data_IF_107215155234
#
_entry.id   IF_107215155234
#
_cell.length_a   1.000
_cell.length_b   1.000
_cell.length_c   1.000
_cell.angle_alpha   90.00
_cell.angle_beta   90.00
_cell.angle_gamma   90.00
#
_symmetry.space_group_name_H-M   'P 1'
#
loop_
_entity.id
_entity.type
_entity.pdbx_description
1 polymer ?
#
# COMPACT_ATOMS: atom_id res chain seq x y z
N UNK A 1 28.84 -28.41 32.43
CA UNK A 1 27.59 -27.65 32.88
C UNK A 1 27.74 -26.04 32.60
N UNK A 2 28.60 -25.50 32.42
CA UNK A 2 28.84 -24.00 31.92
C UNK A 2 28.77 -23.93 30.62
N UNK A 3 28.71 -24.71 29.58
CA UNK A 3 29.35 -24.48 28.17
C UNK A 3 27.47 -24.25 27.25
N UNK A 4 26.81 -25.83 28.05
CA UNK A 4 25.33 -25.65 28.06
C UNK A 4 24.25 -24.00 28.49
N UNK A 5 25.19 -24.00 29.42
CA UNK A 5 24.15 -22.66 29.66
C UNK A 5 24.74 -21.61 29.19
N UNK A 6 25.84 -20.93 28.85
CA UNK A 6 26.39 -20.03 27.49
C UNK A 6 25.53 -20.00 26.31
N UNK A 7 25.45 -21.30 25.52
CA UNK A 7 24.18 -21.61 24.60
C UNK A 7 23.24 -21.55 24.89
N UNK A 8 22.61 -21.93 25.96
CA UNK A 8 21.25 -21.40 25.88
C UNK A 8 21.25 -19.78 26.51
N UNK A 9 22.07 -19.10 26.84
CA UNK A 9 22.13 -18.00 27.22
C UNK A 9 21.94 -17.21 25.95
N UNK A 10 22.69 -17.05 24.76
CA UNK A 10 23.05 -16.93 23.56
C UNK A 10 21.58 -17.65 22.65
N UNK A 11 21.04 -18.23 23.05
CA UNK A 11 19.80 -18.60 21.88
C UNK A 11 18.60 -17.96 22.99
N UNK A 12 18.75 -17.59 23.96
CA UNK A 12 17.58 -17.17 24.57
C UNK A 12 17.76 -15.36 23.84
N UNK A 13 18.90 -14.76 23.90
CA UNK A 13 18.63 -13.44 23.18
C UNK A 13 18.64 -13.53 21.72
N UNK A 14 19.05 -14.46 20.99
CA UNK A 14 18.53 -14.45 19.18
C UNK A 14 17.30 -14.98 19.08
N UNK A 15 16.26 -15.73 20.36
CA UNK A 15 15.13 -15.71 20.40
C UNK A 15 14.18 -14.44 20.10
N UNK A 16 14.70 -13.56 21.72
CA UNK A 16 14.29 -12.22 21.65
C UNK A 16 14.32 -11.33 20.76
N UNK A 17 15.51 -11.59 20.02
CA UNK A 17 15.69 -10.15 18.65
C UNK A 17 14.55 -10.69 17.50
N UNK A 18 14.29 -12.31 17.16
CA UNK A 18 13.26 -12.84 16.23
C UNK A 18 11.81 -12.43 16.70
N UNK A 19 11.80 -12.54 17.70
CA UNK A 19 10.26 -12.07 18.88
C UNK A 19 10.32 -11.09 18.60
N UNK A 20 11.02 -9.62 18.75
CA UNK A 20 10.59 -8.51 18.00
C UNK A 20 10.84 -8.30 16.65
N UNK A 21 11.36 -8.53 15.51
CA UNK A 21 11.29 -8.25 14.67
C UNK A 21 9.63 -9.25 13.74
N UNK A 22 9.61 -10.55 14.62
CA UNK A 22 8.45 -10.68 13.81
C UNK A 22 7.26 -10.04 14.44
N UNK A 23 7.50 -9.69 15.81
CA UNK A 23 6.73 -8.34 16.00
C UNK A 23 6.28 -6.87 15.23
N UNK A 24 7.42 -6.80 14.44
CA UNK A 24 7.15 -5.78 13.83
C UNK A 24 6.81 -6.08 12.39
N UNK A 25 7.22 -7.26 11.25
CA UNK A 25 6.52 -7.88 10.64
C UNK A 25 4.67 -7.80 10.48
N UNK A 26 4.36 -8.23 11.54
CA UNK A 26 3.00 -8.92 12.43
C UNK A 26 2.32 -7.76 12.58
N UNK A 27 2.89 -6.31 12.68
CA UNK A 27 2.18 -5.00 12.81
C UNK A 27 2.22 -4.61 11.16
N UNK A 28 3.51 -4.50 10.43
CA UNK A 28 3.31 -3.86 9.34
C UNK A 28 2.95 -5.31 7.91
N UNK A 29 3.02 -6.12 8.36
CA UNK A 29 1.71 -7.15 6.78
C UNK A 29 0.97 -6.30 6.65
N UNK A 30 0.88 -5.82 5.08
CA UNK A 30 -0.52 -5.60 4.77
C UNK A 30 -0.86 -7.16 3.99
N UNK A 31 -2.12 -6.98 4.59
CA UNK A 31 -3.09 -8.82 4.64
C UNK A 31 -3.70 -7.93 2.85
N UNK A 32 -4.03 -9.32 2.21
CA UNK A 32 -4.92 -9.45 1.21
C UNK A 32 -5.95 -8.10 1.06
N UNK A 33 -6.75 -8.43 2.13
CA UNK A 33 -7.52 -7.09 2.12
C UNK A 33 -7.24 -5.63 2.22
N UNK A 34 -6.29 -5.41 2.61
CA UNK A 34 -6.23 -3.77 2.69
C UNK A 34 -5.27 -3.96 1.21
N UNK A 35 -4.83 -4.82 0.19
CA UNK A 35 -4.13 -4.58 -1.04
C UNK A 35 -5.33 -4.15 -1.86
N UNK A 36 -6.85 -5.38 -1.40
CA UNK A 36 -7.78 -4.89 -2.11
C UNK A 36 -8.45 -3.68 -2.25
N UNK A 37 -8.12 -3.43 -0.48
CA UNK A 37 -8.99 -1.99 -0.63
C UNK A 37 -7.90 -1.05 -1.12
N UNK A 38 -6.92 -1.08 -1.42
CA UNK A 38 -5.65 0.04 -1.90
C UNK A 38 -6.23 0.22 -3.39
N UNK A 39 -6.65 -1.06 -4.39
CA UNK A 39 -6.72 -1.26 -5.46
C UNK A 39 -8.27 -0.53 -5.88
N UNK A 40 -9.42 -1.09 -5.30
CA UNK A 40 -10.43 0.31 -5.00
C UNK A 40 -11.02 1.30 -5.09
N UNK A 41 -9.14 1.76 -4.55
CA UNK A 41 -9.50 3.22 -3.91
C UNK A 41 -8.78 4.00 -5.68
N UNK A 42 -7.75 3.24 -5.67
CA UNK A 42 -6.98 3.59 -6.63
C UNK A 42 -7.82 3.93 -7.99
N UNK A 43 -8.68 1.98 -8.30
CA UNK A 43 -9.40 2.46 -9.54
C UNK A 43 -10.78 3.63 -9.43
N UNK A 44 -11.23 4.07 -8.27
CA UNK A 44 -12.23 5.03 -8.30
C UNK A 44 -11.59 6.19 -9.01
N UNK A 45 -10.66 6.31 -8.01
CA UNK A 45 -9.71 7.54 -8.09
C UNK A 45 -9.31 7.70 -9.55
N UNK A 46 -8.83 7.01 -10.20
CA UNK A 46 -8.49 6.76 -12.08
C UNK A 46 -9.88 6.91 -12.45
N UNK A 47 -10.63 6.17 -12.84
CA UNK A 47 -12.33 6.49 -13.45
C UNK A 47 -12.56 7.72 -13.11
N UNK A 48 -12.26 8.89 -11.68
CA UNK A 48 -12.73 9.94 -11.92
C UNK A 48 -12.23 10.55 -12.17
N UNK A 49 -10.86 10.92 -12.57
CA UNK A 49 -9.84 11.47 -13.46
C UNK A 49 -10.16 11.62 -14.84
N UNK A 50 -10.39 10.48 -14.93
CA UNK A 50 -10.28 9.65 -16.72
C UNK A 50 -12.43 10.54 -17.49
N UNK A 51 -12.74 10.40 -16.11
CA UNK A 51 -14.17 11.09 -16.88
C UNK A 51 -14.11 12.61 -16.63
N UNK A 52 -13.82 13.26 -16.11
CA UNK A 52 -13.28 14.60 -15.30
C UNK A 52 -12.35 15.38 -16.79
N UNK A 53 -11.48 14.40 -17.17
CA UNK A 53 -10.25 14.89 -18.67
C UNK A 53 -11.54 14.90 -19.81
N UNK A 54 -12.33 13.98 -19.66
CA UNK A 54 -12.67 13.57 -21.29
C UNK A 54 -13.88 14.86 -21.26
N UNK A 55 -14.81 15.20 -19.76
CA UNK A 55 -15.26 15.86 -19.95
C UNK A 55 -14.97 17.52 -20.05
N UNK A 56 -13.67 17.62 -19.67
CA UNK A 56 -12.98 18.95 -19.85
C UNK A 56 -12.54 19.26 -21.65
N UNK A 57 -12.38 18.14 -21.87
CA UNK A 57 -11.73 17.86 -23.33
C UNK A 57 -12.97 17.95 -24.37
N UNK A 58 -14.05 17.55 -23.70
CA UNK A 58 -15.42 17.92 -25.19
C UNK A 58 -15.96 18.81 -24.56
N UNK A 59 -16.20 19.26 -23.32
CA UNK A 59 -16.36 20.43 -23.06
C UNK A 59 -15.77 22.20 -24.12
N UNK A 60 -14.25 21.84 -24.08
CA UNK A 60 -13.38 22.90 -24.69
C UNK A 60 -14.19 22.24 -26.17
N UNK A 61 -14.15 21.62 -26.92
CA UNK A 61 -14.36 21.10 -28.12
C UNK A 61 -15.62 21.72 -28.70
N UNK A 62 -16.55 21.94 -27.84
CA UNK A 62 -18.05 22.64 -27.85
C UNK A 62 -17.64 23.54 -28.02
N UNK A 63 -17.20 24.38 -26.83
CA UNK A 63 -16.97 25.36 -26.96
C UNK A 63 -15.91 26.68 -28.14
N UNK A 64 -15.22 25.73 -28.88
CA UNK A 64 -14.14 25.97 -29.76
C UNK A 64 -15.41 26.06 -31.02
N UNK A 65 -16.33 25.04 -31.27
CA UNK A 65 -16.97 24.85 -32.20
C UNK A 65 -18.14 26.08 -32.30
N UNK A 66 -18.56 26.71 -31.20
CA UNK A 66 -19.43 28.07 -30.97
C UNK A 66 -19.05 29.05 -31.30
N UNK A 67 -17.69 29.10 -31.34
CA UNK A 67 -16.85 30.56 -32.23
C UNK A 67 -16.34 30.53 -33.18
N UNK A 68 -16.33 28.89 -33.91
CA UNK A 68 -15.91 28.77 -35.29
C UNK A 68 -17.14 29.12 -36.20
N UNK A 69 -18.37 29.36 -35.64
CA UNK A 69 -20.16 28.98 -36.17
C UNK A 69 -20.08 30.47 -35.60
#
# INVERSE_FOLDING_TARGET
>A
MTETNLQLADTNKRLAIVEMDVAVIKSNYARREDIAKSENTLLKWFITTAITLAGLSGSLAFLAARFIH
#
